data_IF_431444797203
#
_entry.id   IF_431444797203
#
_cell.length_a   1.000
_cell.length_b   1.000
_cell.length_c   1.000
_cell.angle_alpha   90.00
_cell.angle_beta   90.00
_cell.angle_gamma   90.00
#
_symmetry.space_group_name_H-M   'P 1'
#
loop_
_entity.id
_entity.type
_entity.pdbx_description
1 polymer ?
2 non-polymer ?
3 non-polymer ?
4 non-polymer ?
5 water ?
#
# COMPACT_ATOMS: atom_id res chain seq x y z
N UNK A 1 -8.06 8.83 11.13
CA UNK A 1 -7.32 9.78 10.32
C UNK A 1 -6.51 10.77 11.18
N UNK A 2 -6.09 10.36 12.37
CA UNK A 2 -5.25 11.16 13.28
C UNK A 2 -3.79 10.87 12.93
N UNK A 3 -3.17 11.81 12.25
CA UNK A 3 -1.81 11.61 11.78
C UNK A 3 -0.83 11.38 12.90
N UNK A 4 -0.97 12.09 14.03
CA UNK A 4 -0.04 11.88 15.13
C UNK A 4 -0.19 10.49 15.74
N UNK A 5 -1.43 10.04 15.89
CA UNK A 5 -1.61 8.64 16.32
C UNK A 5 -1.00 7.69 15.29
N UNK A 6 -1.13 8.06 14.01
CA UNK A 6 -0.52 7.28 12.96
C UNK A 6 0.96 7.15 13.00
N UNK A 7 1.66 8.11 13.54
CA UNK A 7 3.09 8.06 13.66
C UNK A 7 3.48 6.82 14.47
N UNK A 8 2.73 6.51 15.54
CA UNK A 8 3.04 5.34 16.36
C UNK A 8 2.82 4.06 15.57
N UNK A 9 1.71 4.00 14.82
CA UNK A 9 1.48 2.82 13.97
C UNK A 9 2.63 2.64 12.97
N UNK A 10 3.15 3.75 12.45
CA UNK A 10 4.17 3.70 11.44
C UNK A 10 5.44 3.00 11.96
N UNK A 11 5.65 3.00 13.30
CA UNK A 11 6.78 2.23 13.83
C UNK A 11 6.69 0.77 13.45
N UNK A 12 5.47 0.21 13.41
CA UNK A 12 5.28 -1.18 12.95
C UNK A 12 5.65 -1.30 11.51
N UNK A 13 5.22 -0.37 10.70
CA UNK A 13 5.49 -0.38 9.28
C UNK A 13 6.98 -0.27 9.00
N UNK A 14 7.73 0.39 9.87
CA UNK A 14 9.17 0.55 9.72
C UNK A 14 9.93 -0.77 9.86
N UNK A 15 9.28 -1.84 10.22
CA UNK A 15 9.83 -3.18 10.08
C UNK A 15 10.30 -3.39 8.66
N UNK A 16 9.55 -2.90 7.67
CA UNK A 16 9.84 -3.12 6.27
C UNK A 16 9.97 -1.87 5.42
N UNK A 17 9.50 -0.72 5.90
CA UNK A 17 9.51 0.49 5.11
C UNK A 17 10.21 1.65 5.80
N UNK A 18 10.67 2.58 4.97
CA UNK A 18 11.11 3.89 5.37
C UNK A 18 10.37 4.93 4.52
N UNK A 19 10.40 6.17 4.97
CA UNK A 19 9.87 7.26 4.15
C UNK A 19 10.66 7.46 2.88
N UNK A 20 12.00 7.51 3.03
CA UNK A 20 12.78 8.09 1.96
C UNK A 20 13.73 7.13 1.31
N UNK A 21 13.69 5.85 1.64
CA UNK A 21 14.56 4.89 0.93
C UNK A 21 13.85 3.54 0.86
N UNK A 22 14.18 2.76 -0.14
CA UNK A 22 13.62 1.44 -0.30
C UNK A 22 14.27 0.49 0.69
N UNK A 23 13.56 -0.46 1.20
CA UNK A 23 14.03 -1.47 2.15
C UNK A 23 13.40 -2.80 1.75
N UNK A 24 12.79 -3.55 2.67
CA UNK A 24 12.06 -4.76 2.29
C UNK A 24 10.89 -4.37 1.39
N UNK A 25 10.19 -3.30 1.77
CA UNK A 25 9.18 -2.69 0.96
C UNK A 25 9.66 -1.33 0.41
N UNK A 26 8.84 -0.80 -0.52
CA UNK A 26 9.23 0.45 -1.18
C UNK A 26 9.14 1.62 -0.21
N UNK A 27 9.96 2.63 -0.47
CA UNK A 27 9.86 3.91 0.19
C UNK A 27 8.43 4.42 0.09
N UNK A 28 7.93 5.04 1.18
CA UNK A 28 6.54 5.45 1.21
C UNK A 28 6.31 6.96 1.07
N UNK A 29 7.36 7.77 1.09
CA UNK A 29 7.08 9.21 0.96
C UNK A 29 6.47 9.45 -0.44
N UNK A 30 5.36 10.15 -0.50
CA UNK A 30 4.70 10.42 -1.74
C UNK A 30 3.78 9.32 -2.20
N UNK A 31 3.62 8.27 -1.40
CA UNK A 31 2.70 7.21 -1.84
C UNK A 31 1.26 7.64 -1.92
N UNK A 32 0.84 8.56 -1.03
CA UNK A 32 -0.58 8.95 -1.02
C UNK A 32 -0.86 9.81 -2.25
N UNK A 33 -1.81 9.34 -3.05
CA UNK A 33 -2.21 9.99 -4.30
C UNK A 33 -1.39 9.54 -5.48
N UNK A 34 -0.55 8.52 -5.36
CA UNK A 34 0.31 8.04 -6.43
C UNK A 34 -0.18 6.72 -6.97
N UNK A 35 0.04 6.49 -8.27
CA UNK A 35 -0.20 5.20 -8.90
C UNK A 35 0.53 4.10 -8.14
N UNK A 36 -0.19 3.01 -7.87
CA UNK A 36 0.43 1.88 -7.20
C UNK A 36 1.58 1.31 -8.00
N UNK A 37 2.61 0.80 -7.32
CA UNK A 37 3.70 0.14 -7.99
C UNK A 37 4.69 1.06 -8.68
N UNK A 38 4.88 2.30 -8.18
CA UNK A 38 5.73 3.21 -8.94
C UNK A 38 6.77 3.99 -8.17
N UNK A 39 7.07 3.60 -6.99
CA UNK A 39 8.21 4.06 -6.18
C UNK A 39 9.48 3.76 -6.97
N UNK A 40 10.32 4.78 -7.18
CA UNK A 40 11.54 4.59 -7.95
C UNK A 40 12.43 3.53 -7.33
N UNK A 41 12.96 2.68 -8.24
CA UNK A 41 13.96 1.76 -7.77
C UNK A 41 13.51 0.47 -7.19
N UNK A 42 12.21 0.35 -6.88
CA UNK A 42 11.69 -0.83 -6.18
C UNK A 42 11.14 -1.85 -7.15
N UNK A 43 11.50 -3.11 -7.04
CA UNK A 43 10.95 -4.16 -7.89
C UNK A 43 9.72 -4.76 -7.23
N UNK A 44 8.58 -4.41 -7.82
CA UNK A 44 7.28 -4.88 -7.29
C UNK A 44 6.93 -6.25 -7.81
N UNK A 45 6.08 -6.96 -7.07
CA UNK A 45 5.47 -8.17 -7.60
C UNK A 45 4.61 -7.86 -8.82
N UNK A 46 4.38 -8.87 -9.65
CA UNK A 46 3.37 -8.73 -10.73
C UNK A 46 2.05 -8.19 -10.18
N UNK A 47 1.56 -8.70 -9.06
CA UNK A 47 0.24 -8.29 -8.58
C UNK A 47 0.21 -6.80 -8.23
N UNK A 48 1.23 -6.34 -7.49
CA UNK A 48 1.28 -4.92 -7.09
C UNK A 48 1.52 -4.06 -8.30
N UNK A 49 2.38 -4.49 -9.23
CA UNK A 49 2.63 -3.74 -10.48
C UNK A 49 1.36 -3.66 -11.31
N UNK A 50 0.72 -4.80 -11.59
CA UNK A 50 -0.41 -4.86 -12.50
C UNK A 50 -1.54 -4.03 -11.98
N UNK A 51 -1.73 -3.98 -10.67
CA UNK A 51 -2.81 -3.16 -10.11
C UNK A 51 -2.63 -1.68 -10.47
N UNK A 52 -1.41 -1.15 -10.34
CA UNK A 52 -1.18 0.25 -10.73
C UNK A 52 -1.40 0.45 -12.21
N UNK A 53 -0.96 -0.52 -13.04
CA UNK A 53 -1.13 -0.36 -14.47
C UNK A 53 -2.59 -0.37 -14.85
N UNK A 54 -3.43 -0.96 -14.07
CA UNK A 54 -4.88 -1.04 -14.24
C UNK A 54 -5.59 0.19 -13.68
N UNK A 55 -4.86 1.12 -13.11
CA UNK A 55 -5.40 2.39 -12.66
C UNK A 55 -5.54 2.54 -11.17
N UNK A 56 -4.95 1.62 -10.35
CA UNK A 56 -5.03 1.80 -8.93
C UNK A 56 -4.10 2.94 -8.46
N UNK A 57 -4.72 3.87 -7.71
CA UNK A 57 -4.04 4.99 -7.10
C UNK A 57 -4.25 4.86 -5.59
N UNK A 58 -3.20 5.13 -4.84
CA UNK A 58 -3.23 5.03 -3.40
C UNK A 58 -3.80 6.29 -2.74
N UNK A 59 -5.06 6.51 -2.99
CA UNK A 59 -5.87 7.42 -2.21
C UNK A 59 -6.04 6.83 -0.79
N UNK A 60 -6.43 7.65 0.19
CA UNK A 60 -6.63 7.15 1.54
C UNK A 60 -7.67 6.04 1.56
N UNK A 61 -8.74 6.23 0.78
CA UNK A 61 -9.80 5.22 0.81
C UNK A 61 -9.42 3.90 0.20
N UNK A 62 -8.35 3.83 -0.57
CA UNK A 62 -7.79 2.59 -1.09
C UNK A 62 -6.74 2.04 -0.14
N UNK A 63 -5.88 2.88 0.46
CA UNK A 63 -4.84 2.34 1.30
C UNK A 63 -5.43 1.65 2.52
N UNK A 64 -6.44 2.27 3.13
CA UNK A 64 -6.97 1.72 4.39
C UNK A 64 -7.42 0.28 4.24
N UNK A 65 -8.30 -0.08 3.29
CA UNK A 65 -8.68 -1.50 3.18
C UNK A 65 -7.54 -2.38 2.71
N UNK A 66 -6.66 -1.85 1.87
CA UNK A 66 -5.51 -2.62 1.40
C UNK A 66 -4.71 -3.16 2.58
N UNK A 67 -4.47 -2.30 3.60
CA UNK A 67 -3.56 -2.68 4.66
C UNK A 67 -4.04 -3.88 5.46
N UNK A 68 -5.33 -4.14 5.44
CA UNK A 68 -5.86 -5.34 6.13
C UNK A 68 -5.56 -6.63 5.41
N UNK A 69 -5.37 -6.59 4.10
CA UNK A 69 -5.20 -7.82 3.33
C UNK A 69 -4.70 -7.44 1.93
N UNK A 70 -3.40 -7.22 1.78
CA UNK A 70 -2.89 -6.76 0.49
C UNK A 70 -3.28 -7.65 -0.66
N UNK A 71 -3.13 -8.97 -0.51
CA UNK A 71 -3.42 -9.86 -1.65
C UNK A 71 -4.87 -9.77 -2.03
N UNK A 72 -5.77 -9.82 -1.05
CA UNK A 72 -7.21 -9.85 -1.39
C UNK A 72 -7.62 -8.52 -2.01
N UNK A 73 -7.10 -7.41 -1.48
CA UNK A 73 -7.50 -6.09 -2.02
C UNK A 73 -7.10 -5.98 -3.47
N UNK A 74 -5.83 -6.28 -3.77
CA UNK A 74 -5.34 -6.12 -5.13
C UNK A 74 -6.05 -7.03 -6.11
N UNK A 75 -6.30 -8.27 -5.70
CA UNK A 75 -7.02 -9.22 -6.58
C UNK A 75 -8.43 -8.71 -6.85
N UNK A 76 -9.11 -8.17 -5.82
CA UNK A 76 -10.46 -7.69 -5.98
C UNK A 76 -10.46 -6.49 -6.91
N UNK A 77 -9.48 -5.60 -6.82
CA UNK A 77 -9.41 -4.39 -7.64
C UNK A 77 -9.30 -4.83 -9.08
N UNK A 78 -8.35 -5.72 -9.38
CA UNK A 78 -8.17 -6.16 -10.75
C UNK A 78 -9.39 -6.92 -11.25
N UNK A 79 -9.99 -7.75 -10.42
CA UNK A 79 -11.15 -8.52 -10.90
C UNK A 79 -12.32 -7.62 -11.28
N UNK A 80 -12.58 -6.61 -10.48
CA UNK A 80 -13.65 -5.66 -10.77
C UNK A 80 -13.35 -4.85 -12.03
N UNK A 81 -12.08 -4.68 -12.41
CA UNK A 81 -11.75 -4.06 -13.68
C UNK A 81 -11.84 -5.04 -14.85
N UNK A 82 -12.30 -6.26 -14.68
CA UNK A 82 -12.32 -7.27 -15.73
C UNK A 82 -10.96 -7.84 -16.04
N UNK A 83 -10.04 -7.74 -15.09
CA UNK A 83 -8.67 -8.11 -15.28
C UNK A 83 -8.26 -9.19 -14.26
N UNK A 84 -9.16 -10.11 -13.92
CA UNK A 84 -8.77 -11.22 -13.07
C UNK A 84 -7.59 -11.99 -13.66
N UNK A 85 -7.40 -12.02 -14.98
CA UNK A 85 -6.28 -12.72 -15.59
C UNK A 85 -4.95 -12.02 -15.35
N UNK A 86 -4.97 -10.89 -14.69
CA UNK A 86 -3.73 -10.19 -14.27
C UNK A 86 -3.49 -10.31 -12.78
N UNK A 87 -4.41 -10.99 -12.09
CA UNK A 87 -4.42 -11.08 -10.65
C UNK A 87 -3.90 -12.39 -10.10
N UNK A 88 -3.31 -13.25 -10.93
CA UNK A 88 -2.78 -14.52 -10.49
C UNK A 88 -1.54 -14.28 -9.64
N UNK A 89 -1.41 -15.03 -8.58
CA UNK A 89 -0.28 -14.96 -7.68
C UNK A 89 -0.43 -14.01 -6.54
N UNK A 90 0.61 -13.74 -5.81
CA UNK A 90 0.57 -13.03 -4.57
C UNK A 90 1.68 -11.96 -4.52
N UNK A 91 1.54 -11.05 -3.55
CA UNK A 91 2.51 -10.00 -3.30
C UNK A 91 3.74 -10.52 -2.55
N UNK A 92 4.77 -9.68 -2.49
CA UNK A 92 6.00 -9.91 -1.74
C UNK A 92 5.84 -9.59 -0.26
N UNK A 93 6.47 -10.38 0.61
CA UNK A 93 6.70 -10.08 2.03
C UNK A 93 5.42 -9.49 2.65
N UNK A 94 4.39 -10.28 2.58
CA UNK A 94 3.01 -9.82 2.85
C UNK A 94 2.81 -9.60 4.33
N UNK A 95 2.23 -8.45 4.70
CA UNK A 95 1.86 -8.09 6.05
C UNK A 95 0.40 -7.59 6.07
N UNK A 96 -0.32 -7.95 7.13
CA UNK A 96 -1.69 -7.52 7.36
C UNK A 96 -1.84 -6.81 8.67
N UNK A 97 -2.61 -5.73 8.70
CA UNK A 97 -2.94 -5.03 9.95
C UNK A 97 -4.44 -4.99 10.10
N UNK A 98 -4.97 -5.72 11.09
CA UNK A 98 -6.38 -5.84 11.24
C UNK A 98 -7.08 -4.57 11.75
N UNK A 99 -6.50 -3.92 12.74
CA UNK A 99 -7.13 -2.81 13.41
C UNK A 99 -7.41 -1.64 12.45
N UNK A 100 -8.70 -1.34 12.30
CA UNK A 100 -9.15 -0.36 11.34
C UNK A 100 -8.72 1.06 11.68
N UNK A 101 -8.87 1.43 12.95
CA UNK A 101 -8.49 2.78 13.35
C UNK A 101 -7.00 3.02 13.14
N UNK A 102 -6.19 2.02 13.47
CA UNK A 102 -4.75 2.11 13.24
C UNK A 102 -4.45 2.28 11.76
N UNK A 103 -5.20 1.57 10.89
CA UNK A 103 -5.03 1.78 9.46
C UNK A 103 -5.40 3.18 9.01
N UNK A 104 -6.54 3.68 9.50
CA UNK A 104 -6.91 5.05 9.16
C UNK A 104 -5.88 6.06 9.60
N UNK A 105 -5.38 5.89 10.82
CA UNK A 105 -4.43 6.84 11.38
C UNK A 105 -3.10 6.79 10.66
N UNK A 106 -2.59 5.58 10.39
CA UNK A 106 -1.31 5.51 9.67
C UNK A 106 -1.45 6.09 8.28
N UNK A 107 -2.59 5.93 7.64
CA UNK A 107 -2.78 6.49 6.31
C UNK A 107 -2.77 8.00 6.35
N UNK A 108 -3.36 8.62 7.38
CA UNK A 108 -3.19 10.08 7.62
C UNK A 108 -1.75 10.43 7.80
N UNK A 109 -0.96 9.60 8.54
CA UNK A 109 0.46 9.85 8.71
C UNK A 109 1.22 9.78 7.40
N UNK A 110 0.88 8.82 6.53
CA UNK A 110 1.55 8.71 5.25
C UNK A 110 1.40 10.01 4.42
N UNK A 111 0.27 10.67 4.56
CA UNK A 111 0.07 11.90 3.81
C UNK A 111 0.99 13.01 4.27
N UNK A 112 1.54 12.95 5.46
CA UNK A 112 2.44 13.95 5.98
C UNK A 112 3.84 13.75 5.45
N UNK A 113 4.13 12.70 4.73
CA UNK A 113 5.48 12.37 4.36
C UNK A 113 5.96 13.32 3.27
N UNK A 114 5.06 13.97 2.56
CA UNK A 114 5.43 14.89 1.51
C UNK A 114 4.39 15.96 1.44
X LIG B 1 -4.59 1.34 20.44
X LIG B 1 -6.06 0.93 20.56
X LIG B 1 -4.09 1.83 19.10
X LIG B 1 -4.10 2.22 21.54
X LIG B 1 -3.89 0.03 20.78
X LIG C 1 -2.42 -14.15 2.65
X LIG C 1 -3.41 -14.47 3.73
X LIG C 1 -3.03 -13.98 1.23
X LIG C 1 -1.69 -12.86 2.98
X LIG C 1 -1.56 -15.35 2.51
X LIG D 1 3.96 -2.44 3.17
X LIG D 1 3.83 -2.37 -0.27
X LIG D 1 2.08 0.38 3.33
X LIG D 1 3.83 -2.73 6.58
X LIG D 1 6.17 -5.00 3.03
X LIG D 1 3.12 -1.27 1.82
X LIG D 1 3.12 -1.39 0.45
X LIG D 1 2.26 -0.44 -0.17
X LIG D 1 1.79 0.37 0.79
X LIG D 1 2.33 -0.15 2.06
X LIG D 1 0.85 1.54 0.69
X LIG D 1 2.05 -0.24 -1.68
X LIG D 1 3.13 0.71 -2.17
X LIG D 1 3.15 0.99 -3.64
X LIG D 1 2.33 0.46 -4.43
X LIG D 1 4.06 1.80 -4.04
X LIG D 1 3.13 -1.39 4.63
X LIG D 1 2.44 -0.16 4.51
X LIG D 1 2.12 0.35 5.79
X LIG D 1 2.50 -0.55 6.70
X LIG D 1 3.20 -1.64 5.97
X LIG D 1 1.44 1.69 6.01
X LIG D 1 2.31 -0.54 8.22
X LIG D 1 0.78 -0.61 8.63
X LIG D 1 4.78 -3.67 4.54
X LIG D 1 4.60 -3.65 5.88
X LIG D 1 5.42 -4.64 6.52
X LIG D 1 6.10 -5.26 5.52
X LIG D 1 5.68 -4.68 4.29
X LIG D 1 5.57 -4.79 8.01
X LIG D 1 7.19 -6.32 5.59
X LIG D 1 6.78 -7.58 6.39
X LIG D 1 4.84 -3.46 1.68
X LIG D 1 5.78 -4.47 1.85
X LIG D 1 6.24 -4.85 0.50
X LIG D 1 5.57 -4.17 -0.42
X LIG D 1 4.67 -3.27 0.33
X LIG D 1 7.34 -5.94 0.32
X LIG D 1 5.64 -4.37 -1.88
X LIG D 1 4.89 -5.68 -2.23
X LIG D 1 4.92 -6.12 -3.68
X LIG D 1 5.56 -5.52 -4.57
X LIG D 1 4.31 -7.20 -3.89
X LIG E 1 2.27 -3.70 3.01
#
# INVERSE_FOLDING_TARGET
QDAKAGEAVFKQCMTCHRADKNMVGPALAGVVGRKAGTAAGFTYSPLNHNSGEAGLVWTADNIVPYLADPNAFLKKFLTEKGKADQAVGVTKMTFKLANEQQRKDVVAYLATLK
SO4 S O1 O2 O3 O4
SO4 S O1 O2 O3 O4
HEC FE CHA CHB CHC CHD NA C1A C2A C3A C4A CMA CAA CBA CGA O1A O2A NB C1B C2B C3B C4B CMB CAB CBB NC C1C C2C C3C C4C CMC CAC CBC ND C1D C2D C3D C4D CMD CAD CBD CGD O1D O2D
NH3 N
#
